data_IF_746489052013
#
_entry.id   IF_746489052013
#
_cell.length_a   1.000
_cell.length_b   1.000
_cell.length_c   1.000
_cell.angle_alpha   90.00
_cell.angle_beta   90.00
_cell.angle_gamma   90.00
#
_symmetry.space_group_name_H-M   'P 1'
#
loop_
_entity.id
_entity.type
_entity.pdbx_description
1 polymer ?
#
# COMPACT_ATOMS: atom_id res chain seq x y z
N UNK A 1 -49.27 73.04 3.04
CA UNK A 1 -50.10 72.85 1.94
C UNK A 1 -49.27 70.93 1.29
N UNK A 2 -49.61 70.49 1.35
CA UNK A 2 -49.55 68.90 0.64
C UNK A 2 -48.64 68.32 0.95
N UNK A 3 -48.78 67.41 2.09
CA UNK A 3 -49.91 65.87 1.51
C UNK A 3 -49.24 65.03 0.79
N UNK A 4 -49.00 63.69 0.70
CA UNK A 4 -48.87 62.54 1.70
C UNK A 4 -47.91 61.55 0.66
N UNK A 5 -47.83 60.27 2.01
CA UNK A 5 -48.25 58.91 2.14
C UNK A 5 -47.25 58.20 2.53
N UNK A 6 -48.05 56.80 3.37
CA UNK A 6 -47.38 55.78 4.44
C UNK A 6 -47.53 54.57 2.75
N UNK A 7 -46.83 54.03 3.24
CA UNK A 7 -46.90 52.59 3.30
C UNK A 7 -45.32 52.07 3.20
N UNK A 8 -45.18 50.99 4.05
CA UNK A 8 -44.87 49.32 4.57
C UNK A 8 -43.58 49.21 3.91
N UNK A 9 -43.02 47.81 4.74
CA UNK A 9 -42.69 46.91 4.80
C UNK A 9 -40.71 46.32 4.29
N UNK A 10 -40.14 45.28 4.74
CA UNK A 10 -39.26 44.71 4.35
C UNK A 10 -38.09 44.28 5.97
N UNK A 11 -38.37 43.62 6.78
CA UNK A 11 -37.43 43.00 7.12
C UNK A 11 -36.76 41.77 6.67
N UNK A 12 -35.07 42.17 6.27
CA UNK A 12 -34.66 40.96 5.73
C UNK A 12 -33.25 41.32 6.12
N UNK A 13 -33.04 40.20 7.43
CA UNK A 13 -31.60 39.97 7.63
C UNK A 13 -30.90 39.20 6.83
N UNK A 14 -29.68 39.75 6.27
CA UNK A 14 -29.18 38.70 5.84
C UNK A 14 -28.21 38.06 6.59
N UNK A 15 -28.43 37.01 7.60
CA UNK A 15 -27.89 35.74 7.88
C UNK A 15 -27.03 35.02 7.06
N UNK A 16 -25.87 35.59 6.51
CA UNK A 16 -24.78 34.73 5.87
C UNK A 16 -24.22 33.73 7.05
N UNK A 17 -24.81 32.64 6.57
CA UNK A 17 -24.22 31.60 7.44
C UNK A 17 -22.91 30.99 6.71
N UNK A 18 -21.92 31.42 7.44
CA UNK A 18 -20.67 30.84 7.32
C UNK A 18 -20.85 29.50 7.13
N UNK A 19 -20.01 28.57 6.04
CA UNK A 19 -20.53 27.15 6.54
C UNK A 19 -18.72 26.97 6.32
N UNK A 20 -18.25 26.78 7.84
CA UNK A 20 -16.63 25.90 8.06
C UNK A 20 -17.04 24.79 7.41
N UNK A 21 -15.81 24.28 7.02
CA UNK A 21 -15.41 23.10 6.46
C UNK A 21 -15.21 22.14 7.66
N UNK A 22 -16.18 21.43 7.36
CA UNK A 22 -15.40 20.17 8.65
C UNK A 22 -14.35 19.47 7.71
N UNK A 23 -13.72 18.88 8.80
CA UNK A 23 -12.35 18.30 8.53
C UNK A 23 -12.98 16.75 8.51
N UNK A 24 -13.06 16.43 6.35
CA UNK A 24 -13.16 15.28 6.57
C UNK A 24 -11.48 14.43 6.32
N UNK A 25 -11.80 13.36 7.72
CA UNK A 25 -11.20 12.40 8.20
C UNK A 25 -11.70 11.56 7.31
N UNK A 26 -10.54 10.71 6.44
CA UNK A 26 -10.82 9.57 5.80
C UNK A 26 -11.36 8.66 6.94
N UNK A 27 -12.04 7.81 7.19
CA UNK A 27 -12.10 6.99 8.34
C UNK A 27 -11.66 5.99 8.35
N UNK A 28 -10.12 5.91 9.27
CA UNK A 28 -9.07 4.74 9.01
C UNK A 28 -9.52 3.62 9.86
N UNK A 29 -9.25 2.87 9.18
CA UNK A 29 -10.39 1.30 10.10
C UNK A 29 -8.69 0.57 10.56
N UNK A 30 -8.94 0.47 11.82
CA UNK A 30 -7.59 -0.59 12.86
C UNK A 30 -8.11 -1.87 12.53
N UNK A 31 -7.10 -2.42 11.91
CA UNK A 31 -7.47 -4.07 11.81
C UNK A 31 -6.46 -4.41 12.24
N UNK A 32 -7.55 -5.41 13.72
CA UNK A 32 -6.06 -6.04 14.64
C UNK A 32 -7.32 -7.78 14.41
N UNK A 33 -7.65 -8.16 13.65
CA UNK A 33 -8.59 -9.70 12.95
C UNK A 33 -8.16 -9.77 11.56
N UNK A 34 -9.62 -10.45 11.55
CA UNK A 34 -9.82 -10.72 10.12
C UNK A 34 -11.01 -10.02 9.51
N UNK A 35 -10.79 -9.30 8.27
CA UNK A 35 -11.24 -8.79 7.53
C UNK A 35 -12.05 -9.60 6.16
N UNK A 36 -12.99 -9.41 5.83
CA UNK A 36 -13.46 -10.25 4.60
C UNK A 36 -13.83 -9.22 3.57
N UNK A 37 -14.66 -9.93 2.27
CA UNK A 37 -15.49 -8.96 1.55
C UNK A 37 -15.68 -7.69 1.68
N UNK A 38 -14.93 -6.40 2.26
CA UNK A 38 -15.89 -5.46 2.84
C UNK A 38 -15.09 -4.79 2.09
N UNK A 39 -15.56 -3.27 2.08
CA UNK A 39 -14.68 -2.06 1.46
C UNK A 39 -14.47 -0.92 2.79
N UNK A 40 -13.10 -0.43 2.84
CA UNK A 40 -13.12 0.59 3.77
C UNK A 40 -11.98 1.40 2.49
N UNK A 41 -11.82 3.08 3.67
CA UNK A 41 -11.37 3.87 2.66
C UNK A 41 -9.41 3.70 3.36
N UNK A 42 -8.69 3.75 4.38
CA UNK A 42 -7.52 3.57 4.65
C UNK A 42 -7.24 2.22 6.34
N UNK A 43 -6.50 1.39 5.72
CA UNK A 43 -6.61 0.53 6.94
C UNK A 43 -4.76 0.57 7.69
N UNK A 44 -5.43 0.52 9.11
CA UNK A 44 -4.46 0.63 9.98
C UNK A 44 -4.08 -0.88 10.84
N UNK A 45 -3.11 -1.64 10.85
CA UNK A 45 -2.67 -2.39 11.43
C UNK A 45 -1.34 -2.13 12.35
N UNK A 46 -2.32 -2.27 13.47
CA UNK A 46 -1.39 -1.18 14.80
C UNK A 46 -0.30 -2.54 15.67
N UNK A 47 0.28 -1.80 16.20
CA UNK A 47 1.77 -2.45 16.88
C UNK A 47 1.30 -3.53 16.81
N UNK A 48 2.09 -4.71 16.99
CA UNK A 48 2.10 -6.48 17.70
C UNK A 48 1.03 -6.69 17.06
N UNK A 49 -0.23 -6.33 16.37
CA UNK A 49 -1.58 -6.86 15.66
C UNK A 49 -1.23 -7.31 14.32
N UNK A 50 -2.47 -8.56 14.63
CA UNK A 50 -2.25 -9.59 13.14
C UNK A 50 -3.56 -9.15 12.36
N UNK A 51 -3.24 -8.48 11.24
CA UNK A 51 -4.49 -8.30 10.54
C UNK A 51 -4.90 -9.42 9.17
N UNK A 52 -5.48 -10.06 9.21
CA UNK A 52 -5.98 -10.89 7.45
C UNK A 52 -7.10 -10.58 7.10
N UNK A 53 -6.56 -10.08 5.73
CA UNK A 53 -7.48 -9.57 4.59
C UNK A 53 -7.81 -10.62 3.35
N UNK A 54 -8.91 -10.81 3.58
CA UNK A 54 -9.68 -11.93 2.68
C UNK A 54 -10.67 -11.17 1.57
N UNK A 55 -10.25 -10.54 0.90
CA UNK A 55 -11.56 -10.55 -0.44
C UNK A 55 -11.57 -9.08 -0.30
N UNK A 56 -10.80 -8.14 1.06
CA UNK A 56 -11.13 -6.79 1.36
C UNK A 56 -10.82 -5.76 -0.09
N UNK A 57 -11.51 -4.70 -0.17
CA UNK A 57 -11.31 -3.82 -1.10
C UNK A 57 -10.71 -2.19 -0.30
N UNK A 58 -9.74 -1.99 -0.15
CA UNK A 58 -9.06 -0.63 0.56
C UNK A 58 -8.88 0.86 -0.69
N UNK A 59 -9.76 1.67 -0.06
CA UNK A 59 -9.78 2.85 -1.47
C UNK A 59 -8.77 3.71 -1.05
N UNK A 60 -7.73 3.61 0.23
CA UNK A 60 -6.88 4.56 0.61
C UNK A 60 -5.24 3.53 0.49
N UNK A 61 -5.03 3.61 1.19
CA UNK A 61 -3.55 2.88 1.83
C UNK A 61 -3.94 1.70 2.75
N UNK A 62 -2.58 0.91 3.05
CA UNK A 62 -2.88 -0.04 4.07
C UNK A 62 -1.19 0.23 4.75
N UNK A 63 -1.28 0.66 6.14
CA UNK A 63 -0.37 0.61 6.93
C UNK A 63 -0.15 -0.01 8.18
N UNK A 64 1.38 -0.77 7.87
CA UNK A 64 1.22 -2.12 8.72
C UNK A 64 2.69 -1.46 9.90
N UNK A 65 2.21 -1.50 10.96
CA UNK A 65 3.16 -0.62 12.01
C UNK A 65 4.16 -2.09 12.36
N UNK A 66 5.00 -1.27 13.51
CA UNK A 66 6.00 -2.23 14.24
C UNK A 66 5.51 -3.33 14.96
N UNK A 67 5.85 -4.28 14.41
CA UNK A 67 5.96 -5.91 15.02
C UNK A 67 4.27 -6.62 14.54
N UNK A 68 3.65 -5.99 13.87
CA UNK A 68 2.74 -6.78 13.50
C UNK A 68 2.41 -7.30 11.86
N UNK A 69 1.64 -8.09 11.99
CA UNK A 69 1.72 -8.93 10.71
C UNK A 69 0.16 -8.60 9.68
N UNK A 70 0.63 -8.65 8.38
CA UNK A 70 -0.51 -7.99 7.22
C UNK A 70 -0.27 -9.72 6.64
N UNK A 71 -1.94 -10.39 6.55
CA UNK A 71 -2.08 -11.21 5.54
C UNK A 71 -2.91 -11.00 4.87
N UNK A 72 -2.73 -10.43 3.51
CA UNK A 72 -3.90 -9.65 2.63
C UNK A 72 -3.61 -11.02 1.32
N UNK A 73 -5.41 -11.24 1.24
CA UNK A 73 -5.18 -12.46 0.25
C UNK A 73 -6.62 -12.02 -0.34
N UNK A 74 -6.64 -11.87 -1.99
CA UNK A 74 -7.31 -11.48 -2.91
C UNK A 74 -7.90 -9.79 -3.04
N UNK A 75 -7.31 -9.30 -2.33
CA UNK A 75 -7.38 -7.87 -1.84
C UNK A 75 -7.52 -7.00 -2.90
N UNK A 76 -8.12 -5.92 -3.15
CA UNK A 76 -7.73 -4.46 -4.08
C UNK A 76 -7.64 -3.31 -3.49
N UNK A 77 -6.48 -2.87 -2.56
CA UNK A 77 -5.60 -1.65 -2.86
C UNK A 77 -5.48 -0.62 -3.72
N UNK A 78 -6.36 0.65 -3.95
CA UNK A 78 -6.03 1.54 -4.85
C UNK A 78 -4.66 2.24 -4.87
N UNK A 79 -4.90 2.59 -3.50
CA UNK A 79 -3.33 3.42 -2.72
C UNK A 79 -1.68 2.22 -2.83
N UNK A 80 -1.08 2.84 -1.50
CA UNK A 80 -0.33 1.73 -1.45
C UNK A 80 -0.07 1.19 -0.09
N UNK A 81 1.02 0.17 0.06
CA UNK A 81 1.24 -0.54 1.33
C UNK A 81 2.24 -0.15 1.75
N UNK A 82 2.29 -0.05 2.82
CA UNK A 82 3.51 0.74 3.67
C UNK A 82 3.38 -0.04 4.62
N UNK A 83 5.11 -0.59 5.38
CA UNK A 83 5.67 -1.33 6.17
C UNK A 83 6.83 -1.00 6.99
N UNK A 84 6.78 -0.51 8.33
CA UNK A 84 8.22 -0.24 8.52
C UNK A 84 8.28 -0.84 9.97
N UNK A 85 9.03 -1.51 10.49
CA UNK A 85 9.52 -2.50 11.40
C UNK A 85 8.36 -3.30 11.69
N UNK A 86 7.76 -4.00 10.61
CA UNK A 86 6.37 -5.36 10.92
C UNK A 86 7.33 -6.65 11.30
N UNK A 87 6.47 -7.38 11.70
CA UNK A 87 7.19 -9.00 11.96
C UNK A 87 6.64 -9.33 10.67
N UNK A 88 5.62 -9.34 9.52
CA UNK A 88 5.28 -10.09 8.72
C UNK A 88 4.40 -9.41 7.95
N UNK A 89 4.76 -9.74 6.93
CA UNK A 89 3.70 -9.06 5.36
C UNK A 89 3.44 -9.70 4.35
N UNK A 90 2.56 -10.50 3.92
CA UNK A 90 2.07 -11.26 3.18
C UNK A 90 1.27 -10.58 1.74
N UNK A 91 1.05 -10.35 0.13
CA UNK A 91 0.27 -10.07 0.27
C UNK A 91 0.11 -11.05 -1.63
N UNK A 92 -1.16 -11.63 -1.91
CA UNK A 92 -1.50 -13.01 -2.43
C UNK A 92 -2.06 -13.08 -3.27
N UNK A 93 -2.29 -14.30 -4.04
CA UNK A 93 -3.46 -14.62 -4.53
C UNK A 93 -4.65 -13.60 -5.40
N UNK A 94 -4.14 -13.27 -6.17
CA UNK A 94 -4.64 -12.41 -7.65
C UNK A 94 -4.66 -11.06 -7.03
N UNK A 95 -3.76 -10.65 -5.54
CA UNK A 95 -4.18 -9.20 -5.52
C UNK A 95 -3.76 -8.35 -6.29
N UNK A 96 -4.32 -6.85 -5.81
CA UNK A 96 -3.91 -5.56 -7.06
C UNK A 96 -3.95 -4.48 -5.96
N UNK A 97 -2.55 -3.84 -5.91
CA UNK A 97 -2.48 -2.77 -5.36
C UNK A 97 -2.20 -1.90 -6.29
N UNK A 98 -2.86 -0.83 -6.40
CA UNK A 98 -2.61 0.77 -7.22
C UNK A 98 -1.53 1.24 -7.06
N UNK A 99 -1.02 1.63 -6.55
CA UNK A 99 0.41 2.34 -6.06
C UNK A 99 1.57 0.82 -5.77
N UNK A 100 2.29 1.66 -4.87
CA UNK A 100 3.53 1.03 -4.63
C UNK A 100 2.99 -0.03 -3.65
N UNK A 101 4.38 -1.05 -3.38
CA UNK A 101 4.17 -2.00 -2.06
C UNK A 101 5.90 -1.49 -1.28
N UNK A 102 5.58 -1.48 -0.38
CA UNK A 102 7.29 -0.53 -0.03
C UNK A 102 7.15 -1.36 1.70
N UNK A 103 8.53 -1.93 1.90
CA UNK A 103 8.58 -2.50 2.94
C UNK A 103 9.95 -2.34 3.45
N UNK A 104 10.42 -2.07 4.72
CA UNK A 104 11.42 -1.36 5.25
C UNK A 104 11.38 -1.91 6.98
N UNK A 105 12.69 -2.30 6.93
CA UNK A 105 13.25 -2.76 8.17
C UNK A 105 12.36 -4.02 9.02
N UNK A 106 11.89 -4.53 8.19
CA UNK A 106 10.76 -5.55 9.06
C UNK A 106 11.09 -7.03 8.55
N UNK A 107 10.29 -7.87 9.28
CA UNK A 107 10.69 -9.52 9.07
C UNK A 107 10.81 -10.24 7.91
N UNK A 108 9.82 -10.90 7.76
CA UNK A 108 9.43 -11.59 6.52
C UNK A 108 8.44 -11.00 5.73
N UNK A 109 8.94 -11.43 4.24
CA UNK A 109 7.98 -10.82 3.35
C UNK A 109 7.39 -11.86 1.90
N UNK A 110 6.47 -11.67 1.65
CA UNK A 110 5.98 -12.32 0.84
C UNK A 110 5.39 -11.71 -0.82
N UNK A 111 5.12 -11.31 -1.47
CA UNK A 111 4.47 -10.99 -2.85
C UNK A 111 4.40 -11.88 -3.75
N UNK A 112 3.18 -12.39 -3.47
CA UNK A 112 2.85 -13.64 -4.71
C UNK A 112 1.79 -13.50 -5.62
N UNK A 113 1.48 -13.57 -7.06
CA UNK A 113 0.40 -13.59 -8.04
C UNK A 113 -0.24 -12.27 -7.38
N UNK A 114 0.61 -11.06 -7.38
CA UNK A 114 -0.33 -9.71 -7.67
C UNK A 114 0.38 -8.71 -8.87
N UNK A 115 -0.31 -7.89 -9.17
CA UNK A 115 -0.64 -6.81 -9.82
C UNK A 115 -0.54 -5.40 -8.94
N UNK A 116 0.74 -4.71 -9.48
CA UNK A 116 1.39 -3.59 -8.47
C UNK A 116 1.35 -2.46 -9.52
N UNK A 117 0.91 -1.20 -9.50
CA UNK A 117 0.62 -0.36 -10.62
C UNK A 117 1.94 0.30 -10.18
N UNK A 118 2.69 0.55 -9.52
CA UNK A 118 3.92 1.08 -9.50
C UNK A 118 4.99 -0.07 -9.29
N UNK A 119 5.54 0.30 -7.85
CA UNK A 119 7.00 -0.16 -7.59
C UNK A 119 7.04 -1.29 -6.47
N UNK A 120 7.70 -2.39 -6.31
CA UNK A 120 8.36 -3.32 -5.32
C UNK A 120 9.53 -2.74 -4.62
N UNK A 121 9.25 -2.34 -3.14
CA UNK A 121 10.64 -1.93 -3.08
C UNK A 121 10.92 -2.55 -1.40
N UNK A 122 12.14 -3.00 -0.97
CA UNK A 122 12.47 -4.20 0.04
C UNK A 122 13.61 -3.90 0.53
N UNK A 123 13.62 -3.37 1.42
CA UNK A 123 15.13 -2.93 2.07
C UNK A 123 14.78 -2.72 3.70
N UNK A 124 16.37 -3.49 4.04
CA UNK A 124 16.89 -3.78 5.12
C UNK A 124 15.88 -4.56 5.38
N UNK A 125 15.43 -5.91 5.30
CA UNK A 125 14.73 -6.71 5.80
C UNK A 125 15.19 -7.88 6.34
N UNK A 126 15.13 -8.51 7.80
CA UNK A 126 15.79 -9.44 8.31
C UNK A 126 15.53 -11.03 8.11
N UNK A 127 13.95 -11.33 7.81
CA UNK A 127 13.73 -12.97 7.30
C UNK A 127 13.77 -13.02 5.60
N UNK A 128 13.17 -14.08 5.51
CA UNK A 128 12.95 -14.78 3.61
C UNK A 128 12.24 -13.83 3.45
N UNK A 129 12.91 -13.05 2.10
CA UNK A 129 11.45 -12.95 1.06
C UNK A 129 11.15 -13.43 0.10
N UNK A 130 10.18 -13.28 -0.56
CA UNK A 130 9.53 -13.87 -2.28
C UNK A 130 9.00 -12.96 -2.69
N UNK A 131 9.35 -12.78 -4.05
CA UNK A 131 8.81 -11.78 -5.06
C UNK A 131 8.64 -13.00 -5.91
N UNK A 132 7.53 -13.46 -6.38
CA UNK A 132 7.00 -14.13 -7.44
C UNK A 132 5.43 -14.13 -8.34
N UNK A 133 5.98 -14.26 -9.57
CA UNK A 133 4.27 -14.63 -10.29
C UNK A 133 4.07 -12.80 -10.02
N UNK A 134 5.03 -11.72 -9.95
CA UNK A 134 3.75 -10.66 -9.79
C UNK A 134 4.26 -9.83 -11.33
N UNK A 135 3.41 -9.28 -11.36
CA UNK A 135 3.41 -8.31 -12.87
C UNK A 135 3.16 -6.44 -11.75
N UNK A 136 4.22 -5.73 -12.08
CA UNK A 136 4.89 -5.11 -11.61
C UNK A 136 4.83 -4.26 -12.81
N UNK A 137 4.12 -2.32 -12.52
CA UNK A 137 3.93 -1.50 -13.64
C UNK A 137 5.29 -0.32 -13.14
N UNK A 138 6.10 -0.23 -12.11
CA UNK A 138 6.88 0.33 -12.17
C UNK A 138 8.43 -0.72 -11.63
N UNK A 139 9.63 -0.41 -10.60
CA UNK A 139 10.31 -1.24 -10.53
C UNK A 139 10.58 -2.11 -9.23
N UNK A 140 11.40 -3.26 -9.49
CA UNK A 140 11.07 -4.08 -8.07
C UNK A 140 13.16 -3.29 -7.79
N UNK A 141 12.69 -3.32 -6.74
CA UNK A 141 13.93 -2.86 -6.18
C UNK A 141 14.24 -3.70 -4.90
N UNK A 142 15.29 -4.07 -4.14
CA UNK A 142 16.01 -5.34 -3.10
C UNK A 142 16.97 -4.30 -2.68
N UNK A 143 17.40 -3.69 -1.13
CA UNK A 143 18.48 -3.76 -1.18
C UNK A 143 18.64 -3.61 0.62
N UNK A 144 19.82 -4.28 0.36
CA UNK A 144 20.55 -4.97 2.39
C UNK A 144 19.96 -5.87 2.71
N UNK A 145 18.56 -6.96 2.23
CA UNK A 145 17.61 -7.74 3.06
C UNK A 145 18.99 -9.19 2.87
N UNK A 146 18.88 -9.27 4.64
CA UNK A 146 19.39 -9.94 4.83
C UNK A 146 19.20 -11.99 5.50
N UNK A 147 18.07 -12.26 4.91
CA UNK A 147 17.50 -13.15 5.46
C UNK A 147 17.10 -13.91 4.03
N UNK A 148 17.87 -13.62 2.73
CA UNK A 148 17.80 -13.94 2.01
C UNK A 148 16.76 -13.91 0.83
N UNK A 149 16.73 -14.03 -0.40
CA UNK A 149 15.80 -12.95 -1.47
C UNK A 149 15.70 -13.90 -2.49
N UNK A 150 14.69 -14.92 -2.73
CA UNK A 150 13.96 -15.18 -4.48
C UNK A 150 13.03 -14.44 -5.15
N UNK A 151 13.53 -13.93 -5.99
CA UNK A 151 12.44 -13.66 -6.92
C UNK A 151 12.69 -13.94 -8.53
N UNK A 152 11.26 -14.67 -8.66
CA UNK A 152 10.65 -15.52 -9.95
C UNK A 152 9.67 -15.29 -10.30
N UNK A 153 9.58 -15.15 -11.80
CA UNK A 153 8.39 -15.53 -12.39
C UNK A 153 7.94 -13.95 -12.81
N UNK A 154 8.89 -12.87 -12.09
CA UNK A 154 8.39 -11.30 -12.52
C UNK A 154 8.05 -11.09 -13.72
N UNK A 155 6.94 -9.70 -14.04
CA UNK A 155 6.76 -9.53 -14.87
C UNK A 155 7.16 -8.06 -14.79
N UNK A 156 8.43 -7.20 -15.17
CA UNK A 156 8.45 -5.68 -14.86
C UNK A 156 8.70 -4.88 -15.62
N UNK A 157 8.13 -4.05 -15.92
CA UNK A 157 7.93 -2.51 -16.84
C UNK A 157 9.09 -2.05 -16.24
N UNK A 158 9.49 -1.83 -15.49
CA UNK A 158 10.49 -0.71 -15.24
C UNK A 158 11.96 -1.87 -14.80
N UNK A 159 13.14 -1.65 -13.97
CA UNK A 159 14.24 -2.18 -13.64
C UNK A 159 14.26 -3.26 -12.19
N UNK A 160 15.10 -4.28 -12.41
CA UNK A 160 14.85 -4.77 -11.22
C UNK A 160 16.61 -4.51 -11.00
N UNK A 161 16.47 -4.20 -9.80
CA UNK A 161 18.08 -3.79 -8.86
C UNK A 161 17.76 -4.51 -7.04
N UNK A 162 18.63 -4.95 -7.54
CA UNK A 162 19.28 -6.06 -6.33
C UNK A 162 20.45 -5.56 -5.93
N UNK A 163 20.86 -4.68 -4.65
CA UNK A 163 21.96 -4.29 -4.18
C UNK A 163 22.26 -4.50 -2.91
N UNK A 164 23.42 -5.03 -2.26
CA UNK A 164 24.04 -5.13 -0.78
C UNK A 164 23.36 -7.02 -0.20
N UNK A 165 22.31 -7.11 -0.97
CA UNK A 165 21.32 -8.08 -0.07
C UNK A 165 22.41 -9.55 0.27
N UNK A 166 22.01 -9.93 1.68
CA UNK A 166 22.91 -11.18 2.07
C UNK A 166 22.04 -12.20 2.66
N UNK A 167 22.32 -13.69 1.90
CA UNK A 167 23.01 -13.59 0.63
C UNK A 167 22.14 -13.39 -0.11
N UNK A 168 23.22 -13.47 -1.49
CA UNK A 168 23.01 -12.81 -2.44
C UNK A 168 21.96 -13.51 -3.59
N UNK A 169 20.95 -12.72 -3.79
CA UNK A 169 19.20 -13.26 -4.29
C UNK A 169 19.44 -14.10 -5.06
N UNK A 170 18.75 -15.05 -5.20
CA UNK A 170 18.60 -16.70 -6.05
C UNK A 170 17.00 -15.93 -7.16
N UNK A 171 17.23 -16.23 -8.22
CA UNK A 171 15.88 -15.95 -9.15
C UNK A 171 15.68 -16.78 -10.22
N UNK A 172 14.73 -16.44 -11.34
CA UNK A 172 14.73 -17.26 -12.71
C UNK A 172 13.38 -16.49 -13.18
N UNK A 173 13.35 -17.20 -14.44
CA UNK A 173 12.09 -16.50 -15.11
C UNK A 173 11.45 -15.18 -15.09
N UNK A 174 12.13 -14.47 -14.70
CA UNK A 174 11.64 -12.43 -14.79
C UNK A 174 11.84 -12.24 -16.06
N UNK A 175 10.92 -11.51 -16.43
CA UNK A 175 10.84 -10.27 -17.78
C UNK A 175 11.16 -9.32 -17.41
N UNK A 176 11.83 -8.73 -17.65
CA UNK A 176 12.34 -7.29 -17.04
C UNK A 176 12.18 -6.52 -18.75
N UNK A 177 11.26 -5.37 -18.53
CA UNK A 177 11.62 -4.43 -20.31
C UNK A 177 12.44 -3.32 -19.70
N UNK A 178 13.05 -2.86 -18.30
CA UNK A 178 14.32 -2.03 -18.23
C UNK A 178 15.27 -3.11 -18.21
N UNK A 179 16.50 -2.80 -17.04
CA UNK A 179 17.33 -3.22 -16.97
C UNK A 179 17.61 -4.00 -15.84
N UNK A 180 18.14 -5.39 -15.54
CA UNK A 180 18.60 -5.79 -14.44
C UNK A 180 20.11 -5.89 -13.85
N UNK A 181 19.68 -5.61 -12.69
CA UNK A 181 21.56 -4.37 -12.24
C UNK A 181 22.02 -5.43 -11.14
N UNK A 182 22.96 -5.31 -10.83
CA UNK A 182 23.73 -5.83 -9.30
C UNK A 182 23.84 -7.04 -9.18
N UNK A 183 23.33 -7.45 -7.99
CA UNK A 183 23.07 -8.83 -8.04
C UNK A 183 21.92 -10.20 -8.46
N UNK A 184 21.20 -8.82 -9.05
CA UNK A 184 19.99 -9.51 -9.71
C UNK A 184 20.18 -9.59 -11.46
N UNK A 185 21.21 -9.56 -11.81
CA UNK A 185 21.94 -8.88 -13.28
C UNK A 185 21.75 -10.41 -14.02
N UNK A 186 21.95 -10.85 -13.50
CA UNK A 186 21.57 -12.65 -14.42
C UNK A 186 20.62 -13.25 -14.29
N UNK A 187 19.31 -12.73 -13.80
CA UNK A 187 18.10 -13.74 -13.79
C UNK A 187 17.08 -13.46 -14.16
#
# INVERSE_FOLDING_TARGET
>A
MKAAKILLAGLIGLSSAAALPLPSYADELTCQGNLGNTTVDNLRVPEDATCTLNGTRVEGNITVESGAVLIARSVRVEGNIQAEDADQVTVTTRSMVGGDIQIKQSGGVMVADTRIGGDLQLEENRRSLLSQGNTIGGNLQAFKNEGGLRVSSNRIDGNLQCKENRPVPSGNGNMVRGNKEDQCARF
#
